data_IF_099953123627
#
_entry.id   IF_099953123627
#
_cell.length_a   1.000
_cell.length_b   1.000
_cell.length_c   1.000
_cell.angle_alpha   90.00
_cell.angle_beta   90.00
_cell.angle_gamma   90.00
#
_symmetry.space_group_name_H-M   'P 1'
#
loop_
_entity.id
_entity.type
_entity.pdbx_description
1 polymer ?
#
# COMPACT_ATOMS: atom_id res chain seq x y z
N UNK A 1 -49.38 14.63 -36.48
CA UNK A 1 -48.80 13.70 -34.81
C UNK A 1 -47.56 14.10 -35.09
N UNK A 2 -47.61 15.81 -33.84
CA UNK A 2 -46.67 15.88 -33.12
C UNK A 2 -46.05 14.97 -32.03
N UNK A 3 -44.65 14.62 -32.35
CA UNK A 3 -44.36 13.99 -31.08
C UNK A 3 -43.60 14.90 -29.97
N UNK A 4 -44.44 15.03 -29.13
CA UNK A 4 -43.51 15.46 -27.80
C UNK A 4 -43.00 14.50 -27.55
N UNK A 5 -41.61 15.19 -27.53
CA UNK A 5 -40.39 14.67 -26.70
C UNK A 5 -40.40 15.35 -25.47
N UNK A 6 -40.40 14.15 -24.58
CA UNK A 6 -40.81 14.24 -23.03
C UNK A 6 -39.02 14.89 -22.56
N UNK A 7 -39.00 15.63 -22.36
CA UNK A 7 -38.04 15.89 -21.64
C UNK A 7 -37.70 15.71 -20.32
N UNK A 8 -36.86 14.68 -19.49
CA UNK A 8 -36.95 14.05 -18.27
C UNK A 8 -36.77 15.32 -17.44
N UNK A 9 -36.92 15.74 -16.47
CA UNK A 9 -36.27 16.61 -15.93
C UNK A 9 -35.00 16.01 -15.03
N UNK A 10 -34.04 16.31 -15.77
CA UNK A 10 -32.57 15.59 -15.42
C UNK A 10 -32.31 16.29 -13.79
N UNK A 11 -32.28 15.23 -12.66
CA UNK A 11 -31.61 15.40 -11.47
C UNK A 11 -30.46 16.35 -11.72
N UNK A 12 -30.43 17.84 -10.42
CA UNK A 12 -29.53 18.26 -10.19
C UNK A 12 -28.28 17.58 -10.21
N UNK A 13 -28.39 16.47 -9.10
CA UNK A 13 -27.33 16.14 -8.65
C UNK A 13 -26.56 14.90 -10.35
N UNK A 14 -27.17 14.36 -10.77
CA UNK A 14 -26.79 13.89 -12.24
C UNK A 14 -26.15 14.29 -12.94
N UNK A 15 -26.72 15.83 -13.56
CA UNK A 15 -25.98 16.52 -14.42
C UNK A 15 -24.45 16.58 -13.77
N UNK A 16 -24.81 17.32 -12.10
CA UNK A 16 -23.23 17.51 -11.55
C UNK A 16 -22.12 16.32 -11.79
N UNK A 17 -22.92 15.27 -11.51
CA UNK A 17 -21.87 13.79 -11.83
C UNK A 17 -21.46 13.53 -13.36
N UNK A 18 -22.16 13.59 -14.09
CA UNK A 18 -22.11 13.79 -15.98
C UNK A 18 -20.64 14.02 -15.97
N UNK A 19 -21.40 16.00 -15.72
CA UNK A 19 -20.21 17.02 -15.77
C UNK A 19 -18.88 16.31 -15.09
N UNK A 20 -18.82 16.30 -14.11
CA UNK A 20 -17.78 15.99 -13.22
C UNK A 20 -16.81 14.98 -14.66
N UNK A 21 -17.51 13.64 -14.28
CA UNK A 21 -16.96 12.79 -15.16
C UNK A 21 -16.32 12.76 -16.65
N UNK A 22 -16.72 14.25 -17.14
CA UNK A 22 -16.43 14.39 -18.66
C UNK A 22 -15.43 15.36 -18.38
N UNK A 23 -15.08 16.37 -17.40
CA UNK A 23 -14.23 17.02 -16.75
C UNK A 23 -13.04 16.46 -16.42
N UNK A 24 -12.83 14.64 -15.78
CA UNK A 24 -12.01 14.16 -15.67
C UNK A 24 -11.15 13.84 -16.71
N UNK A 25 -11.93 12.76 -17.53
CA UNK A 25 -11.68 12.34 -18.82
C UNK A 25 -10.76 13.30 -19.76
N UNK A 26 -11.14 14.76 -19.90
CA UNK A 26 -10.71 15.81 -20.56
C UNK A 26 -9.22 16.24 -20.14
N UNK A 27 -8.90 16.58 -18.73
CA UNK A 27 -7.75 16.53 -17.61
C UNK A 27 -7.18 15.56 -17.81
N UNK A 28 -7.39 13.99 -17.81
CA UNK A 28 -6.41 13.03 -17.84
C UNK A 28 -5.97 12.91 -19.13
N UNK A 29 -6.24 13.52 -20.43
CA UNK A 29 -5.67 13.34 -21.54
C UNK A 29 -5.04 14.41 -21.96
N UNK A 30 -4.88 15.60 -20.53
CA UNK A 30 -3.31 16.67 -20.39
C UNK A 30 -4.51 18.16 -21.31
N UNK A 31 -5.84 17.86 -21.27
CA UNK A 31 -6.54 19.32 -21.91
C UNK A 31 -6.12 20.36 -20.53
N UNK A 32 -5.81 21.62 -21.34
CA UNK A 32 -5.31 22.78 -20.02
C UNK A 32 -7.02 23.43 -19.65
N UNK A 33 -6.93 23.82 -18.48
CA UNK A 33 -8.45 23.70 -18.06
C UNK A 33 -9.05 24.92 -18.60
N UNK A 34 -8.97 25.89 -19.41
CA UNK A 34 -9.70 27.01 -19.96
C UNK A 34 -10.44 26.03 -21.16
N UNK A 35 -9.64 25.11 -21.75
CA UNK A 35 -9.78 24.48 -22.81
C UNK A 35 -11.17 23.60 -22.66
N UNK A 36 -10.84 23.31 -21.38
CA UNK A 36 -11.99 22.43 -20.55
C UNK A 36 -13.10 22.79 -20.62
N UNK A 37 -12.95 24.28 -19.77
CA UNK A 37 -14.11 24.84 -19.32
C UNK A 37 -14.94 25.83 -20.62
N UNK A 38 -14.52 25.68 -21.91
CA UNK A 38 -14.99 25.89 -23.06
C UNK A 38 -16.22 24.55 -23.69
N UNK A 39 -15.16 23.23 -23.63
CA UNK A 39 -15.83 21.94 -24.20
C UNK A 39 -16.83 21.71 -23.43
N UNK A 40 -17.24 22.00 -22.29
CA UNK A 40 -18.21 21.51 -20.91
C UNK A 40 -18.80 22.65 -20.56
N UNK A 41 -18.76 23.80 -21.63
CA UNK A 41 -19.81 24.94 -21.20
C UNK A 41 -20.01 25.35 -19.93
N UNK A 42 -18.68 25.33 -19.34
CA UNK A 42 -18.51 26.05 -17.93
C UNK A 42 -17.70 26.88 -17.43
N UNK A 43 -17.17 27.59 -16.58
CA UNK A 43 -16.53 28.84 -16.40
C UNK A 43 -15.12 27.87 -15.74
N UNK A 44 -14.03 28.10 -15.91
CA UNK A 44 -12.50 27.51 -15.66
C UNK A 44 -12.59 27.71 -14.09
N UNK A 45 -13.10 28.76 -12.97
CA UNK A 45 -13.00 28.77 -12.00
C UNK A 45 -14.45 27.33 -11.75
N UNK A 46 -15.14 27.09 -12.34
CA UNK A 46 -16.19 25.60 -11.71
C UNK A 46 -15.50 24.21 -12.09
N UNK A 47 -14.65 24.87 -12.78
CA UNK A 47 -13.59 23.39 -13.69
C UNK A 47 -12.55 23.15 -12.36
N UNK A 48 -11.61 24.48 -11.86
CA UNK A 48 -11.17 23.86 -11.46
C UNK A 48 -11.82 23.44 -9.87
N UNK A 49 -12.81 23.85 -9.36
CA UNK A 49 -13.51 23.38 -8.00
C UNK A 49 -13.90 21.97 -8.23
N UNK A 50 -14.24 21.37 -9.61
CA UNK A 50 -14.88 19.98 -9.99
C UNK A 50 -13.37 19.01 -9.60
N UNK A 51 -12.35 19.50 -10.16
CA UNK A 51 -11.15 19.30 -9.98
C UNK A 51 -10.46 18.87 -8.73
N UNK A 52 -10.60 19.96 -7.69
CA UNK A 52 -10.45 19.44 -6.44
C UNK A 52 -11.37 18.68 -5.78
N UNK A 53 -12.83 18.23 -6.15
CA UNK A 53 -13.53 17.55 -5.62
C UNK A 53 -12.96 15.76 -6.05
N UNK A 54 -13.10 16.14 -7.21
CA UNK A 54 -12.33 15.00 -7.97
C UNK A 54 -11.08 14.35 -7.53
N UNK A 55 -9.89 14.93 -7.28
CA UNK A 55 -9.03 14.78 -7.03
C UNK A 55 -9.01 14.27 -5.10
N UNK A 56 -9.79 14.72 -4.19
CA UNK A 56 -10.42 14.51 -2.76
C UNK A 56 -11.30 13.14 -2.88
N UNK A 57 -11.84 12.87 -3.71
CA UNK A 57 -12.25 11.51 -4.65
C UNK A 57 -10.97 10.51 -4.67
N UNK A 58 -10.40 10.51 -5.55
CA UNK A 58 -9.51 10.06 -5.91
C UNK A 58 -8.21 9.68 -4.71
N UNK A 59 -8.12 10.57 -3.97
CA UNK A 59 -7.22 10.39 -2.60
C UNK A 59 -7.57 9.49 -1.88
N UNK A 60 -9.31 10.09 -1.47
CA UNK A 60 -9.83 9.16 -0.86
C UNK A 60 -10.16 8.15 -0.89
N UNK A 61 -10.32 7.44 -2.53
CA UNK A 61 -10.82 5.50 -3.23
C UNK A 61 -9.51 5.37 -3.44
N UNK A 62 -8.38 5.72 -3.16
CA UNK A 62 -6.54 5.35 -3.13
C UNK A 62 -6.13 5.16 -1.82
N UNK A 63 -6.62 5.79 -0.11
CA UNK A 63 -6.64 5.26 0.90
C UNK A 63 -7.28 4.58 1.36
N UNK A 64 -8.35 4.11 0.42
CA UNK A 64 -9.09 2.92 1.09
C UNK A 64 -9.24 2.10 0.00
N UNK A 65 -8.47 1.72 -0.79
CA UNK A 65 -7.84 0.91 -1.93
C UNK A 65 -6.70 0.27 -1.13
N UNK A 66 -5.83 0.93 -0.83
CA UNK A 66 -4.37 1.10 0.47
C UNK A 66 -4.65 0.18 1.72
N UNK A 67 -6.03 0.66 2.48
CA UNK A 67 -6.33 -0.14 3.68
C UNK A 67 -7.33 -1.52 3.47
N UNK A 68 -7.98 -1.38 2.27
CA UNK A 68 -8.30 -3.14 1.29
C UNK A 68 -6.84 -3.62 1.31
N UNK A 69 -6.20 -3.41 0.74
CA UNK A 69 -4.47 -4.34 0.53
C UNK A 69 -4.37 -4.35 1.89
N UNK A 70 -3.95 -3.96 2.62
CA UNK A 70 -3.34 -4.15 4.46
C UNK A 70 -4.38 -5.02 5.17
N UNK A 71 -6.08 -4.79 4.82
CA UNK A 71 -6.83 -5.71 5.64
C UNK A 71 -6.46 -7.03 4.71
N UNK A 72 -6.11 -7.46 3.70
CA UNK A 72 -5.88 -8.45 2.92
C UNK A 72 -4.81 -9.26 3.22
N UNK A 73 -3.84 -8.64 3.67
CA UNK A 73 -2.25 -8.64 3.91
C UNK A 73 -2.66 -9.33 5.53
N UNK A 74 -2.88 -8.61 5.97
CA UNK A 74 -3.17 -8.81 7.50
C UNK A 74 -3.79 -10.46 7.51
N UNK A 75 -4.72 -10.85 7.07
CA UNK A 75 -5.26 -11.75 6.88
C UNK A 75 -4.82 -13.34 6.88
N UNK A 76 -4.18 -12.96 5.83
CA UNK A 76 -2.77 -13.83 5.60
C UNK A 76 -2.07 -14.18 6.63
N UNK A 77 -1.54 -13.21 7.20
CA UNK A 77 -0.73 -12.93 8.55
C UNK A 77 -1.05 -13.65 9.28
N UNK A 78 -2.48 -13.21 9.90
CA UNK A 78 -3.56 -14.09 10.88
C UNK A 78 -3.44 -15.71 10.47
N UNK A 79 -3.94 -15.93 9.33
CA UNK A 79 -4.00 -17.39 9.36
C UNK A 79 -2.22 -17.89 9.06
N UNK A 80 -1.62 -17.44 8.98
CA UNK A 80 -0.09 -17.90 9.25
C UNK A 80 0.09 -18.06 10.50
N UNK A 81 -0.37 -17.30 10.89
CA UNK A 81 0.21 -17.07 12.77
C UNK A 81 -1.03 -18.91 13.56
N UNK A 82 -1.92 -18.25 13.35
CA UNK A 82 -2.85 -19.68 13.47
C UNK A 82 -2.52 -20.92 13.08
N UNK A 83 -1.84 -21.17 12.42
CA UNK A 83 -1.17 -22.39 11.09
C UNK A 83 0.01 -22.72 12.51
N UNK A 84 0.51 -21.80 12.63
CA UNK A 84 2.41 -21.88 13.36
C UNK A 84 1.64 -22.20 14.37
N UNK A 85 0.99 -21.52 15.31
CA UNK A 85 0.34 -21.98 16.98
C UNK A 85 -0.35 -23.36 17.06
N UNK A 86 -0.71 -23.72 16.07
CA UNK A 86 -1.67 -25.29 15.79
C UNK A 86 -0.18 -26.12 16.04
N UNK A 87 0.73 -25.59 15.21
CA UNK A 87 2.00 -26.75 14.68
C UNK A 87 3.06 -26.96 15.82
N UNK A 88 2.94 -25.43 16.54
CA UNK A 88 3.29 -25.58 18.25
C UNK A 88 2.81 -26.53 19.27
N UNK A 89 1.47 -26.19 19.47
CA UNK A 89 0.75 -27.01 20.04
C UNK A 89 0.87 -28.83 20.00
N UNK A 90 0.73 -29.35 18.47
CA UNK A 90 1.02 -30.70 17.60
C UNK A 90 2.58 -30.68 18.41
N UNK A 91 3.36 -29.67 18.33
CA UNK A 91 5.11 -30.20 18.79
C UNK A 91 5.17 -30.32 20.29
N UNK A 92 4.38 -29.71 20.87
CA UNK A 92 4.30 -30.21 22.12
C UNK A 92 3.86 -31.15 22.87
N UNK A 93 3.10 -31.71 22.10
CA UNK A 93 1.98 -32.93 22.39
C UNK A 93 3.25 -34.16 22.43
N UNK A 94 2.94 -35.09 23.96
CA UNK A 94 3.42 -36.26 24.09
C UNK A 94 3.41 -37.36 23.25
N UNK A 95 4.74 -37.53 23.17
CA UNK A 95 4.67 -38.28 22.45
C UNK A 95 5.23 -39.70 23.25
N UNK A 96 4.12 -40.73 22.93
CA UNK A 96 4.60 -42.33 23.20
C UNK A 96 5.46 -43.07 22.35
N UNK A 97 6.74 -43.26 22.72
CA UNK A 97 7.84 -44.48 22.29
C UNK A 97 7.42 -45.74 23.27
N UNK A 98 6.97 -47.08 22.08
CA UNK A 98 7.14 -48.26 22.37
C UNK A 98 7.99 -48.87 21.68
N UNK A 99 8.75 -48.92 23.08
CA UNK A 99 9.61 -50.34 22.67
C UNK A 99 9.45 -51.60 23.23
N UNK A 100 9.72 -52.39 22.00
CA UNK A 100 9.93 -53.83 22.02
C UNK A 100 10.62 -54.61 22.92
N UNK A 101 11.30 -55.00 23.55
CA UNK A 101 12.66 -56.19 23.89
C UNK A 101 11.95 -57.13 23.99
N UNK A 102 12.82 -58.36 23.08
CA UNK A 102 11.96 -59.52 22.97
C UNK A 102 13.71 -60.02 23.28
N UNK A 103 13.78 -60.77 24.56
CA UNK A 103 14.72 -61.33 25.10
C UNK A 103 14.21 -62.44 24.75
N UNK A 104 15.08 -63.83 24.25
CA UNK A 104 14.86 -65.11 24.08
C UNK A 104 15.45 -65.62 25.66
N UNK A 105 14.69 -66.45 25.91
CA UNK A 105 14.83 -67.18 27.38
C UNK A 105 14.47 -68.48 27.02
N UNK A 106 15.24 -69.65 27.28
CA UNK A 106 14.57 -70.93 26.97
C UNK A 106 13.85 -71.55 28.62
N UNK A 107 12.98 -71.65 28.56
CA UNK A 107 11.55 -71.23 29.02
C UNK A 107 11.00 -70.56 29.61
N UNK A 108 9.79 -69.91 28.68
CA UNK A 108 8.94 -69.13 28.92
C UNK A 108 8.90 -68.05 28.74
N UNK A 109 8.13 -67.65 26.85
CA UNK A 109 8.31 -66.30 26.33
C UNK A 109 7.42 -64.89 27.47
N UNK A 110 8.31 -63.79 28.02
CA UNK A 110 7.37 -63.23 28.83
C UNK A 110 7.84 -61.88 27.93
N UNK A 111 6.37 -61.55 27.42
CA UNK A 111 6.20 -60.18 26.92
C UNK A 111 5.86 -58.87 27.49
N UNK A 112 6.88 -58.30 28.00
CA UNK A 112 6.82 -57.44 28.70
C UNK A 112 6.78 -55.91 28.47
N UNK A 113 5.68 -55.07 27.66
CA UNK A 113 5.53 -54.17 27.01
C UNK A 113 5.65 -53.04 27.87
N UNK A 114 6.69 -52.10 28.08
CA UNK A 114 6.55 -50.93 29.10
C UNK A 114 6.26 -49.52 27.98
N UNK A 115 5.67 -48.92 28.30
CA UNK A 115 5.25 -47.31 27.62
C UNK A 115 5.67 -46.36 28.44
N UNK A 116 6.73 -45.38 27.88
CA UNK A 116 7.24 -44.51 28.29
C UNK A 116 6.25 -42.98 27.94
N UNK A 117 6.06 -42.62 28.20
CA UNK A 117 5.31 -40.68 28.17
C UNK A 117 6.34 -40.07 27.88
N UNK A 118 6.98 -39.14 26.75
CA UNK A 118 7.98 -38.16 26.59
C UNK A 118 6.93 -36.65 26.48
N UNK A 119 7.24 -36.30 27.61
CA UNK A 119 6.78 -34.47 27.02
C UNK A 119 7.95 -33.57 25.88
N UNK A 120 7.41 -33.33 25.05
CA UNK A 120 8.07 -32.72 23.97
C UNK A 120 8.13 -31.32 24.53
N UNK A 121 9.19 -30.60 24.41
CA UNK A 121 9.54 -29.37 24.52
C UNK A 121 9.26 -28.19 23.08
N UNK A 122 8.39 -28.87 22.06
CA UNK A 122 7.92 -28.70 21.45
C UNK A 122 9.25 -27.89 19.75
N UNK A 123 8.78 -27.51 19.14
CA UNK A 123 9.51 -27.15 18.09
C UNK A 123 9.65 -25.46 17.73
N UNK A 124 11.11 -25.02 17.65
CA UNK A 124 10.87 -23.78 18.35
C UNK A 124 11.08 -23.03 17.10
N UNK A 125 10.67 -23.25 15.78
CA UNK A 125 10.68 -22.45 14.58
C UNK A 125 9.16 -22.60 14.37
N UNK A 126 8.30 -23.27 15.14
CA UNK A 126 7.14 -22.28 15.24
C UNK A 126 7.48 -20.97 15.69
N UNK A 127 7.80 -20.77 16.78
CA UNK A 127 7.62 -19.72 17.61
C UNK A 127 8.65 -18.62 16.99
N UNK A 128 9.49 -19.20 16.10
CA UNK A 128 10.28 -18.13 15.04
C UNK A 128 9.46 -17.73 13.77
N UNK A 129 7.86 -18.49 13.29
CA UNK A 129 7.20 -18.27 12.55
C UNK A 129 6.22 -17.35 12.68
N UNK A 130 5.73 -17.16 14.47
CA UNK A 130 4.87 -16.55 15.10
C UNK A 130 5.66 -15.51 15.50
N UNK A 131 6.94 -14.92 15.64
CA UNK A 131 7.68 -14.01 15.96
C UNK A 131 7.64 -12.89 14.46
N UNK A 132 8.04 -13.85 13.42
CA UNK A 132 7.82 -13.09 12.17
C UNK A 132 6.89 -12.13 11.62
N UNK A 133 5.45 -12.88 11.75
CA UNK A 133 3.87 -12.86 11.80
C UNK A 133 3.85 -11.38 12.80
N UNK A 134 4.20 -11.42 14.23
CA UNK A 134 4.06 -10.37 14.81
C UNK A 134 4.90 -8.77 14.00
N UNK A 135 5.85 -8.82 13.10
CA UNK A 135 6.77 -8.45 12.61
C UNK A 135 6.06 -7.65 11.78
N UNK A 136 6.02 -8.49 11.09
CA UNK A 136 5.49 -7.96 9.50
C UNK A 136 3.73 -7.33 9.93
N UNK A 137 2.92 -7.90 10.67
CA UNK A 137 1.95 -6.84 11.43
C UNK A 137 2.36 -5.56 11.61
N UNK A 138 3.40 -5.16 12.60
CA UNK A 138 3.94 -4.53 13.06
C UNK A 138 4.36 -3.22 11.55
N UNK A 139 4.50 -3.65 10.94
CA UNK A 139 5.37 -3.30 10.12
C UNK A 139 4.53 -2.44 8.85
N UNK A 140 3.91 -3.68 8.69
CA UNK A 140 2.23 -2.92 7.91
C UNK A 140 1.55 -1.93 8.79
N UNK A 141 1.42 -2.16 9.81
CA UNK A 141 0.12 -1.38 10.70
C UNK A 141 1.12 0.28 10.81
N UNK A 142 2.80 0.11 10.65
CA UNK A 142 3.07 1.48 10.78
C UNK A 142 3.68 1.40 12.32
N UNK A 143 3.58 0.74 13.09
CA UNK A 143 3.79 1.02 14.94
C UNK A 143 5.28 0.59 15.08
N UNK A 144 5.86 0.15 14.23
CA UNK A 144 7.34 0.07 14.49
C UNK A 144 8.10 1.84 14.20
N UNK A 145 8.63 2.55 15.22
CA UNK A 145 9.65 3.68 15.27
C UNK A 145 10.46 3.48 13.47
N UNK A 146 10.32 4.66 12.55
CA UNK A 146 10.67 5.26 11.73
C UNK A 146 12.05 4.63 12.37
N UNK A 147 12.82 3.24 11.64
CA UNK A 147 13.94 2.95 11.82
C UNK A 147 15.18 4.46 10.86
N UNK A 148 15.40 5.34 12.00
CA UNK A 148 16.42 6.55 11.63
C UNK A 148 17.04 6.31 10.14
N UNK A 149 16.09 7.25 9.25
CA UNK A 149 16.73 7.05 8.41
C UNK A 149 17.48 8.51 7.98
N UNK A 150 19.12 7.88 8.35
CA UNK A 150 20.22 8.88 8.29
C UNK A 150 19.50 10.10 6.71
N UNK A 151 18.63 10.65 6.77
CA UNK A 151 18.12 11.64 5.98
C UNK A 151 18.94 12.94 5.99
N UNK A 152 20.60 12.98 5.51
CA UNK A 152 21.17 14.29 5.48
C UNK A 152 20.47 14.90 4.71
N UNK A 153 19.49 15.98 5.32
CA UNK A 153 18.58 16.74 4.48
C UNK A 153 19.38 18.10 4.14
N UNK A 154 20.87 17.82 4.76
CA UNK A 154 22.11 19.40 4.72
C UNK A 154 23.31 18.82 3.90
N UNK A 155 23.50 18.07 2.68
CA UNK A 155 24.92 17.84 2.32
C UNK A 155 24.44 17.99 0.87
N UNK A 156 23.85 18.74 0.14
CA UNK A 156 24.52 20.07 -0.74
C UNK A 156 25.47 20.65 -0.26
N UNK A 157 27.21 20.85 -0.78
CA UNK A 157 27.68 21.08 -0.26
C UNK A 157 27.57 22.43 -0.55
N UNK A 158 27.69 24.23 0.61
CA UNK A 158 27.06 25.37 0.41
C UNK A 158 28.18 25.67 -1.02
N UNK A 159 28.98 24.77 -1.66
CA UNK A 159 29.90 25.50 -2.53
C UNK A 159 29.17 24.71 -4.15
N UNK A 160 28.09 23.51 -4.06
CA UNK A 160 27.28 23.03 -4.80
C UNK A 160 25.44 24.51 -5.35
N UNK A 161 25.55 25.09 -4.24
CA UNK A 161 24.69 26.05 -3.69
C UNK A 161 24.98 27.18 -5.06
N UNK A 162 25.98 27.96 -4.61
CA UNK A 162 26.87 28.42 -5.20
C UNK A 162 26.82 28.80 -7.01
N UNK A 163 27.07 27.60 -7.42
CA UNK A 163 27.62 26.63 -8.80
C UNK A 163 26.24 27.29 -9.84
N UNK A 164 25.31 26.31 -8.66
CA UNK A 164 23.56 26.74 -9.22
C UNK A 164 22.79 27.94 -8.96
N UNK A 165 23.22 28.71 -8.30
CA UNK A 165 22.93 30.06 -8.14
C UNK A 165 23.57 31.06 -9.02
N UNK A 166 24.85 30.79 -9.47
CA UNK A 166 26.12 31.55 -10.39
C UNK A 166 25.05 30.83 -11.87
N UNK A 167 24.83 30.31 -11.73
CA UNK A 167 24.84 29.27 -13.20
C UNK A 167 23.00 30.34 -13.86
N UNK A 168 22.15 29.93 -12.85
CA UNK A 168 20.98 30.38 -12.95
C UNK A 168 20.94 32.49 -13.18
N UNK A 169 21.91 32.80 -12.42
CA UNK A 169 21.91 34.22 -12.67
C UNK A 169 22.86 34.76 -14.55
N UNK A 170 23.77 33.53 -14.81
CA UNK A 170 24.61 33.97 -15.77
C UNK A 170 23.35 33.59 -17.32
N UNK A 171 22.26 32.64 -16.79
CA UNK A 171 21.01 32.13 -18.02
C UNK A 171 20.43 34.17 -18.01
N UNK A 172 19.95 34.15 -17.09
CA UNK A 172 19.58 35.52 -17.10
C UNK A 172 19.88 36.62 -17.19
N UNK A 173 21.36 36.93 -17.81
CA UNK A 173 21.87 37.99 -18.17
C UNK A 173 22.07 37.29 -19.58
N UNK A 174 21.76 36.32 -20.13
CA UNK A 174 21.54 35.51 -21.61
C UNK A 174 20.62 36.22 -22.31
N UNK A 175 19.86 36.08 -21.90
CA UNK A 175 18.36 36.25 -22.12
C UNK A 175 17.97 38.22 -22.06
N UNK A 176 18.35 38.56 -21.47
CA UNK A 176 18.51 40.32 -21.49
C UNK A 176 18.89 40.86 -22.70
N UNK A 177 20.12 40.08 -23.13
CA UNK A 177 20.89 40.51 -24.17
C UNK A 177 20.21 40.33 -25.55
N UNK A 178 19.52 39.17 -25.56
CA UNK A 178 18.57 38.71 -26.91
C UNK A 178 17.48 39.75 -26.96
N UNK A 179 17.06 40.48 -26.08
CA UNK A 179 15.96 41.52 -26.60
C UNK A 179 16.63 42.64 -26.65
N UNK A 180 17.79 43.18 -26.73
CA UNK A 180 18.26 44.16 -27.15
C UNK A 180 18.20 44.60 -28.71
N UNK A 181 19.23 43.19 -29.11
CA UNK A 181 19.10 43.08 -30.67
C UNK A 181 18.34 43.01 -31.30
N UNK A 182 16.74 42.73 -31.16
CA UNK A 182 15.59 43.05 -31.73
C UNK A 182 14.54 44.09 -32.32
N UNK A 183 15.71 45.11 -31.04
CA UNK A 183 14.84 46.27 -31.29
C UNK A 183 15.71 47.13 -32.07
N UNK A 184 16.68 46.83 -32.55
CA UNK A 184 17.01 48.21 -33.44
C UNK A 184 16.97 47.35 -35.35
#
# INVERSE_FOLDING_TARGET
>A
MQLIVFAMPQNKKNIIIERRSRVADLYLKGTPQYKIGMICKVSTSQVSRDLKILSKKWVESSMQNIDELKARELEKINQTEREAWKGWERSCQVKTKKRHATSDFEKGTKNESSVERIKSAGDSHFLEIILRCIRQRSELLGLESPKKADININTLPESQLDQIIQEILKKADNETTDDQDRKN
#
